data_IF_158831039278
#
_entry.id   IF_158831039278
#
_cell.length_a   1.000
_cell.length_b   1.000
_cell.length_c   1.000
_cell.angle_alpha   90.00
_cell.angle_beta   90.00
_cell.angle_gamma   90.00
#
_symmetry.space_group_name_H-M   'P 1'
#
loop_
_entity.id
_entity.type
_entity.pdbx_description
1 polymer ?
#
# COMPACT_ATOMS: atom_id res chain seq x y z
N UNK A 1 45.70 -0.20 20.70
CA UNK A 1 44.79 -0.28 19.89
C UNK A 1 44.09 -0.98 18.89
N UNK A 2 44.54 -1.67 18.93
CA UNK A 2 44.27 -3.10 17.39
C UNK A 2 42.79 -2.80 17.89
N UNK A 3 42.64 -3.84 19.61
CA UNK A 3 41.39 -4.16 19.72
C UNK A 3 40.25 -2.86 19.61
N UNK A 4 40.47 -1.85 18.83
CA UNK A 4 39.26 -0.67 19.54
C UNK A 4 38.87 -0.79 17.61
N UNK A 5 39.83 -1.36 16.79
CA UNK A 5 39.72 -1.43 15.55
C UNK A 5 38.56 -2.41 14.96
N UNK A 6 39.14 -4.24 15.64
CA UNK A 6 38.36 -4.48 16.12
C UNK A 6 36.59 -5.02 16.50
N UNK A 7 36.63 -4.10 17.45
CA UNK A 7 35.03 -3.61 18.04
C UNK A 7 34.69 -2.26 16.55
N UNK A 8 35.20 -1.94 16.34
CA UNK A 8 34.75 -1.01 15.05
C UNK A 8 34.65 -2.10 13.66
N UNK A 9 35.00 -3.16 13.20
CA UNK A 9 34.67 -3.76 12.59
C UNK A 9 33.51 -4.61 13.25
N UNK A 10 33.39 -5.04 14.00
CA UNK A 10 32.34 -6.06 14.76
C UNK A 10 31.02 -5.61 14.62
N UNK A 11 30.90 -4.08 15.18
CA UNK A 11 29.52 -3.01 14.62
C UNK A 11 28.98 -3.01 13.19
N UNK A 12 30.22 -2.78 12.33
CA UNK A 12 29.67 -2.65 10.87
C UNK A 12 29.67 -4.23 10.74
N UNK A 13 29.62 -5.44 10.73
CA UNK A 13 29.14 -6.12 10.60
C UNK A 13 27.83 -7.02 11.27
N UNK A 14 27.49 -6.12 12.24
CA UNK A 14 25.74 -6.36 13.40
C UNK A 14 25.21 -5.55 12.55
N UNK A 15 25.66 -4.32 11.86
CA UNK A 15 24.60 -3.88 10.85
C UNK A 15 24.26 -4.44 9.76
N UNK A 16 23.54 -5.75 9.62
CA UNK A 16 22.98 -6.42 9.17
C UNK A 16 21.25 -5.96 8.50
N UNK A 17 21.09 -4.58 9.75
CA UNK A 17 20.01 -4.26 9.31
C UNK A 17 19.84 -3.44 7.77
N UNK A 18 20.68 -3.18 7.31
CA UNK A 18 20.78 -2.65 5.93
C UNK A 18 20.33 -4.21 5.03
N UNK A 19 20.82 -4.78 5.24
CA UNK A 19 20.59 -6.24 4.21
C UNK A 19 18.92 -6.94 4.53
N UNK A 20 18.49 -6.39 5.23
CA UNK A 20 17.27 -6.98 5.97
C UNK A 20 16.05 -5.77 5.59
N UNK A 21 16.32 -4.38 5.61
CA UNK A 21 16.00 -3.27 5.15
C UNK A 21 15.19 -3.83 3.56
N UNK A 22 16.34 -4.42 3.25
CA UNK A 22 15.94 -4.12 1.34
C UNK A 22 14.87 -5.36 1.28
N UNK A 23 14.87 -6.68 2.01
CA UNK A 23 13.69 -7.13 1.87
C UNK A 23 12.53 -7.07 2.27
N UNK A 24 12.31 -6.14 3.63
CA UNK A 24 11.00 -6.08 3.57
C UNK A 24 10.63 -4.67 3.62
N UNK A 25 11.71 -3.97 2.67
CA UNK A 25 10.95 -3.06 1.48
C UNK A 25 10.28 -3.61 0.73
N UNK A 26 10.94 -4.52 -0.45
CA UNK A 26 10.54 -5.39 -1.35
C UNK A 26 8.95 -6.03 -1.06
N UNK A 27 8.78 -6.92 0.61
CA UNK A 27 7.48 -7.26 0.49
C UNK A 27 6.76 -5.76 1.19
N UNK A 28 6.59 -4.98 1.72
CA UNK A 28 6.08 -3.48 2.12
C UNK A 28 5.39 -2.69 0.95
N UNK A 29 6.58 -2.98 -0.14
CA UNK A 29 6.05 -2.54 -1.86
C UNK A 29 4.49 -3.27 -2.37
N UNK A 30 5.28 -4.45 -2.37
CA UNK A 30 3.88 -5.36 -2.76
C UNK A 30 2.97 -5.84 -2.10
N UNK A 31 2.59 -5.55 -0.81
CA UNK A 31 1.68 -4.72 -0.08
C UNK A 31 0.57 -4.11 -0.36
N UNK A 32 1.94 -2.70 -0.43
CA UNK A 32 1.76 -1.23 -1.03
C UNK A 32 0.74 -1.29 -2.39
N UNK A 33 1.30 -2.30 -3.68
CA UNK A 33 0.04 -2.43 -4.34
C UNK A 33 -0.59 -2.79 -4.67
N UNK A 34 -0.82 -3.95 -3.76
CA UNK A 34 -1.90 -4.92 -3.67
C UNK A 34 -2.92 -4.35 -3.02
N UNK A 35 -2.58 -3.22 -2.02
CA UNK A 35 -3.56 -2.10 -1.29
C UNK A 35 -4.45 -1.26 -2.47
N UNK A 36 -3.08 -0.89 -3.16
CA UNK A 36 -4.02 0.61 -4.08
C UNK A 36 -4.50 -0.04 -4.95
N UNK A 37 -4.02 -1.57 -5.30
CA UNK A 37 -5.30 -2.39 -6.76
C UNK A 37 -6.64 -2.86 -6.37
N UNK A 38 -6.76 -3.19 -4.76
CA UNK A 38 -7.92 -3.37 -4.16
C UNK A 38 -8.84 -2.34 -4.23
N UNK A 39 -7.80 -1.35 -3.50
CA UNK A 39 -8.67 0.00 -3.07
C UNK A 39 -9.11 0.37 -4.21
N UNK A 40 -8.59 0.51 -5.60
CA UNK A 40 -9.23 1.41 -6.95
C UNK A 40 -10.64 0.55 -7.66
N UNK A 41 -10.69 -0.75 -7.25
CA UNK A 41 -12.06 -1.50 -8.00
C UNK A 41 -12.55 -1.05 -6.68
N UNK A 42 -12.57 -1.33 -5.09
CA UNK A 42 -13.80 -0.64 -4.66
C UNK A 42 -13.94 0.29 -5.18
N UNK A 43 -13.04 1.69 -5.29
CA UNK A 43 -13.52 2.90 -5.10
C UNK A 43 -14.41 2.82 -6.82
N UNK A 44 -13.95 2.24 -7.58
CA UNK A 44 -15.20 2.15 -9.04
C UNK A 44 -16.17 1.81 -8.73
N UNK A 45 -16.14 0.90 -7.85
CA UNK A 45 -17.68 0.36 -7.66
C UNK A 45 -18.39 1.20 -6.40
N UNK A 46 -17.70 2.18 -5.75
CA UNK A 46 -18.76 2.81 -4.87
C UNK A 46 -19.01 4.35 -5.66
N UNK A 47 -17.95 4.73 -6.36
CA UNK A 47 -18.52 5.30 -7.34
C UNK A 47 -19.23 5.20 -8.29
N UNK A 48 -19.62 4.03 -8.48
CA UNK A 48 -20.52 3.42 -9.61
C UNK A 48 -22.46 3.59 -8.63
N UNK A 49 -21.97 2.82 -7.58
CA UNK A 49 -23.06 3.20 -7.02
C UNK A 49 -23.46 4.57 -6.63
N UNK A 50 -22.77 5.65 -6.30
CA UNK A 50 -23.05 6.81 -5.29
C UNK A 50 -23.67 7.46 -6.68
N UNK A 51 -23.04 7.38 -8.39
CA UNK A 51 -23.39 8.01 -9.72
C UNK A 51 -25.07 7.32 -10.20
N UNK A 52 -25.02 6.22 -9.36
CA UNK A 52 -26.64 5.41 -9.40
C UNK A 52 -28.10 6.22 -8.58
N UNK A 53 -27.48 6.68 -7.41
CA UNK A 53 -28.18 7.33 -6.42
C UNK A 53 -28.13 8.95 -6.96
N UNK A 54 -27.08 9.34 -7.45
CA UNK A 54 -27.45 10.54 -8.15
C UNK A 54 -28.21 10.71 -9.32
N UNK A 55 -28.41 10.06 -10.03
CA UNK A 55 -29.28 9.99 -11.67
C UNK A 55 -30.35 9.74 -10.79
N UNK A 56 -30.79 9.10 -9.95
CA UNK A 56 -32.05 8.68 -9.39
C UNK A 56 -32.26 10.06 -8.67
N UNK A 57 -32.13 11.02 -7.90
CA UNK A 57 -32.39 11.86 -7.18
C UNK A 57 -32.73 13.28 -8.69
N UNK A 58 -31.87 13.43 -9.52
CA UNK A 58 -31.73 14.24 -10.78
C UNK A 58 -33.29 13.97 -11.33
N UNK A 59 -33.02 12.46 -11.55
CA UNK A 59 -34.11 11.56 -12.84
C UNK A 59 -34.68 11.02 -12.37
N UNK A 60 -36.01 10.67 -11.02
CA UNK A 60 -36.85 9.53 -10.34
C UNK A 60 -37.44 8.47 -10.92
N UNK A 61 -37.97 9.19 -12.65
CA UNK A 61 -38.74 8.17 -14.00
C UNK A 61 -37.81 6.54 -13.81
N UNK A 62 -36.59 7.28 -13.82
CA UNK A 62 -35.41 5.88 -14.57
C UNK A 62 -35.91 4.35 -14.41
N UNK A 63 -36.14 3.83 -14.90
CA UNK A 63 -36.00 1.97 -14.51
C UNK A 63 -34.90 1.59 -13.75
N UNK A 64 -33.97 2.02 -13.38
CA UNK A 64 -32.92 1.69 -13.06
C UNK A 64 -33.06 2.42 -10.90
N UNK A 65 -33.78 2.82 -11.17
CA UNK A 65 -33.97 3.53 -9.64
C UNK A 65 -35.05 3.08 -9.07
N UNK A 66 -35.28 1.60 -9.24
CA UNK A 66 -36.54 0.72 -8.79
C UNK A 66 -35.58 -0.41 -7.53
#
# INVERSE_FOLDING_TARGET
>A
MVNRLKAIAGWFSQDEDGATAIEYGLIAALIAVAIIGSLSALATTMNKQYNEVDLCLNDPTRAECR
#
